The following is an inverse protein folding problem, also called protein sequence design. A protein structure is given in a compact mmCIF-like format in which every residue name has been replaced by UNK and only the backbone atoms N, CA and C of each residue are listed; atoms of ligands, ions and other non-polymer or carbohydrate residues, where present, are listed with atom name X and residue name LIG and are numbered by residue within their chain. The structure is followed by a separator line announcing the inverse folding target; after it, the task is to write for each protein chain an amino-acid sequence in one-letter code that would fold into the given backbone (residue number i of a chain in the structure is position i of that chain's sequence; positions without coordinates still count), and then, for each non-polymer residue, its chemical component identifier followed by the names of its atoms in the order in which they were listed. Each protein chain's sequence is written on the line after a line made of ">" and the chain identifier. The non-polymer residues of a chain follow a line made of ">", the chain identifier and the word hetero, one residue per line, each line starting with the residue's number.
data_IF_933491209914
#
_entry.id   IF_933491209914
#
_cell.length_a   1.000
_cell.length_b   1.000
_cell.length_c   1.000
_cell.angle_alpha   90.00
_cell.angle_beta   90.00
_cell.angle_gamma   90.00
#
_symmetry.space_group_name_H-M   'P 1'
#
loop_
_entity.id
_entity.type
_entity.pdbx_description
1 polymer ?
#
# COMPACT_ATOMS: atom_id res chain seq x y z
N UNK A 1 3.37 -7.61 21.72
CA UNK A 1 3.07 -7.87 20.67
C UNK A 1 3.84 -7.57 19.18
N UNK A 2 3.25 -8.55 18.26
CA UNK A 2 3.69 -8.15 16.59
C UNK A 2 2.39 -8.00 15.78
N UNK A 3 2.57 -7.39 14.56
CA UNK A 3 1.66 -7.45 13.31
C UNK A 3 1.91 -8.29 12.62
N UNK A 4 1.09 -9.12 12.14
CA UNK A 4 1.54 -10.34 11.25
C UNK A 4 1.16 -10.02 10.01
N UNK A 5 2.36 -9.90 9.00
CA UNK A 5 1.85 -9.28 7.80
C UNK A 5 2.06 -10.90 7.19
N UNK A 6 0.43 -10.83 6.45
CA UNK A 6 0.07 -11.95 5.70
C UNK A 6 -0.62 -11.29 4.59
N UNK A 7 -0.80 -12.75 3.58
CA UNK A 7 -1.72 -12.10 2.18
C UNK A 7 -3.03 -11.18 2.45
N UNK A 8 -3.62 -11.24 3.86
CA UNK A 8 -4.93 -10.31 4.04
C UNK A 8 -4.72 -8.78 4.30
N UNK A 9 -3.47 -9.08 5.22
CA UNK A 9 -2.67 -7.40 5.38
C UNK A 9 -2.14 -6.90 4.09
N UNK A 10 -1.21 -7.43 3.08
CA UNK A 10 -1.26 -7.05 1.92
C UNK A 10 -2.42 -6.49 0.84
N UNK A 11 -3.82 -7.34 0.85
CA UNK A 11 -5.07 -7.25 0.22
C UNK A 11 -5.50 -5.90 0.95
N UNK A 12 -5.49 -5.27 2.23
CA UNK A 12 -6.34 -4.08 2.66
C UNK A 12 -4.79 -2.97 2.19
N UNK A 13 -3.78 -2.82 2.09
CA UNK A 13 -2.65 -1.88 1.55
C UNK A 13 -3.33 -1.33 0.02
N UNK A 14 -4.23 -2.28 -0.78
CA UNK A 14 -4.69 -2.18 -2.16
C UNK A 14 -6.31 -0.93 -1.47
N UNK A 15 -6.20 -0.71 -0.34
CA UNK A 15 -7.45 0.20 -0.08
C UNK A 15 -7.50 1.32 0.26
N UNK A 16 -8.68 2.33 0.17
CA UNK A 16 -8.31 3.67 0.07
C UNK A 16 -7.72 4.33 1.22
N UNK A 17 -7.29 5.53 0.87
CA UNK A 17 -6.33 6.29 2.09
C UNK A 17 -7.41 6.64 3.01
N UNK A 18 -6.78 6.22 4.48
CA UNK A 18 -7.40 6.52 5.60
C UNK A 18 -9.17 5.14 5.77
N UNK A 19 -9.34 4.27 4.88
CA UNK A 19 -9.88 3.14 4.98
C UNK A 19 -9.93 2.41 6.06
N UNK A 20 -8.31 2.01 6.12
CA UNK A 20 -8.22 1.12 7.17
C UNK A 20 -6.99 1.94 8.16
N UNK A 21 -7.11 1.53 10.03
CA UNK A 21 -6.53 1.64 10.75
C UNK A 21 -5.81 0.71 11.58
N UNK A 22 -4.26 1.22 12.07
CA UNK A 22 -3.45 0.05 12.60
C UNK A 22 -4.07 0.56 14.54
N UNK A 23 -4.49 -0.22 15.32
CA UNK A 23 -4.28 0.22 16.64
C UNK A 23 -2.95 -0.43 17.61
N UNK A 24 -2.65 0.09 18.26
CA UNK A 24 -1.26 0.27 18.45
C UNK A 24 -1.91 -0.78 20.26
N UNK A 25 -3.13 -0.83 20.96
CA UNK A 25 -3.97 -1.31 21.76
C UNK A 25 -3.65 -3.10 21.51
N UNK A 26 -4.07 -3.53 20.08
CA UNK A 26 -4.35 -4.46 20.02
C UNK A 26 -3.08 -5.54 18.94
N UNK A 27 -2.83 -4.53 18.17
CA UNK A 27 -1.20 -5.23 16.93
C UNK A 27 -2.82 -5.44 15.39
N UNK A 28 -3.79 -4.75 15.91
CA UNK A 28 -4.53 -5.44 14.51
C UNK A 28 -5.01 -4.32 13.49
N UNK A 29 -5.91 -4.39 12.56
CA UNK A 29 -6.14 -3.30 11.14
C UNK A 29 -7.48 -3.83 11.47
N UNK A 30 -8.22 -1.94 11.49
CA UNK A 30 -9.68 -2.00 11.66
C UNK A 30 -9.85 -1.44 10.57
N UNK A 31 -11.05 -1.64 10.31
CA UNK A 31 -12.03 -0.92 9.31
C UNK A 31 -12.79 0.73 9.73
N UNK A 32 -12.28 1.48 9.13
CA UNK A 32 -13.10 3.19 9.41
C UNK A 32 -14.46 2.58 9.59
N UNK A 33 -15.35 1.96 9.46
CA UNK A 33 -16.90 1.53 9.49
C UNK A 33 -16.69 0.77 10.35
N UNK A 34 -15.98 -0.11 10.91
CA UNK A 34 -15.86 -0.60 12.61
C UNK A 34 -15.61 0.66 13.59
N UNK A 35 -15.11 1.48 13.26
CA UNK A 35 -14.53 2.73 14.13
C UNK A 35 -15.77 4.02 14.39
N UNK A 36 -16.41 4.08 13.06
CA UNK A 36 -17.40 5.00 13.31
C UNK A 36 -18.56 5.05 13.95
N UNK A 37 -18.72 3.80 14.69
CA UNK A 37 -19.97 3.21 15.39
C UNK A 37 -19.42 3.89 17.55
N UNK A 38 -18.66 4.34 17.39
CA UNK A 38 -17.67 4.80 18.22
C UNK A 38 -18.26 6.09 18.74
N UNK A 39 -18.63 6.33 20.05
CA UNK A 39 -19.23 7.60 20.50
C UNK A 39 -18.20 9.02 20.19
N UNK A 40 -18.09 9.76 19.38
CA UNK A 40 -16.88 10.61 19.01
C UNK A 40 -17.73 12.35 19.93
N UNK A 41 -16.86 12.60 20.76
CA UNK A 41 -17.73 14.51 20.74
C UNK A 41 -17.70 15.06 19.63
N UNK A 42 -18.60 16.04 19.92
CA UNK A 42 -18.66 16.81 18.42
C UNK A 42 -17.88 17.34 17.98
N UNK A 43 -16.92 18.11 18.78
CA UNK A 43 -16.05 19.04 19.01
C UNK A 43 -14.67 18.66 18.65
N UNK A 44 -14.38 17.19 18.55
CA UNK A 44 -12.96 16.72 18.06
C UNK A 44 -13.10 16.33 16.78
N UNK A 45 -12.19 16.90 15.67
CA UNK A 45 -12.00 15.89 14.53
C UNK A 45 -11.82 14.43 14.29
N UNK A 46 -12.35 13.97 13.25
CA UNK A 46 -12.27 12.17 13.44
C UNK A 46 -10.98 11.27 13.51
N UNK A 47 -9.85 11.74 12.65
CA UNK A 47 -8.49 12.01 12.75
C UNK A 47 -7.95 11.87 14.20
N UNK A 48 -8.38 12.96 15.18
CA UNK A 48 -7.51 13.27 16.23
C UNK A 48 -8.18 12.86 16.85
N UNK A 49 -9.50 12.23 17.15
CA UNK A 49 -10.12 11.26 17.94
C UNK A 49 -9.54 9.69 17.83
N UNK A 50 -9.59 9.49 16.49
CA UNK A 50 -8.71 7.99 16.04
C UNK A 50 -7.00 7.83 16.83
N UNK A 51 -6.42 9.00 16.64
CA UNK A 51 -5.25 9.44 17.26
C UNK A 51 -5.15 9.27 18.90
N UNK A 52 -6.06 9.93 19.43
CA UNK A 52 -6.00 10.03 20.91
C UNK A 52 -6.35 8.42 21.15
N UNK A 53 -7.02 7.46 21.02
CA UNK A 53 -7.36 6.39 21.09
C UNK A 53 -6.03 5.27 20.79
N UNK A 54 -5.36 5.89 20.30
CA UNK A 54 -3.74 5.19 20.26
C UNK A 54 -3.75 4.45 18.73
N UNK A 55 -4.66 4.84 17.52
CA UNK A 55 -4.97 4.53 16.21
C UNK A 55 -4.01 5.20 15.38
N UNK A 56 -4.11 4.86 14.36
CA UNK A 56 -3.34 5.69 13.22
C UNK A 56 -3.14 4.70 11.83
N UNK A 57 -3.47 5.76 10.87
CA UNK A 57 -3.90 5.50 9.22
C UNK A 57 -2.98 4.39 8.83
N UNK A 58 -3.15 2.90 8.01
CA UNK A 58 -2.68 1.96 7.70
C UNK A 58 -2.19 2.61 6.14
N UNK A 59 -1.22 1.76 6.18
CA UNK A 59 -0.71 2.25 4.92
C UNK A 59 -1.44 1.86 3.92
N UNK A 60 -1.63 2.54 2.63
CA UNK A 60 -2.28 2.62 0.91
C UNK A 60 -1.56 2.65 0.50
N UNK A 61 -1.73 1.40 -0.97
CA UNK A 61 -0.64 1.65 -2.23
C UNK A 61 -1.56 1.53 -3.37
N UNK A 62 -1.38 2.57 -4.06
CA UNK A 62 -2.33 2.92 -5.18
C UNK A 62 -1.65 1.43 -6.31
N UNK A 63 -2.81 0.98 -7.28
CA UNK A 63 -1.93 0.73 -8.57
C UNK A 63 -1.17 1.58 -9.67
N UNK A 64 -1.29 2.87 -9.40
CA UNK A 64 -0.61 3.91 -10.04
C UNK A 64 0.83 4.08 -9.72
N UNK A 65 0.65 3.97 -8.20
CA UNK A 65 2.23 3.78 -7.22
C UNK A 65 2.91 2.68 -7.84
N UNK A 66 2.65 1.60 -7.77
CA UNK A 66 3.20 -0.24 -8.12
C UNK A 66 3.63 0.30 -9.50
N UNK A 67 2.22 0.95 -10.28
CA UNK A 67 3.21 0.70 -11.96
C UNK A 67 4.06 1.58 -12.21
N UNK A 68 3.91 3.04 -11.97
CA UNK A 68 4.85 4.44 -11.89
C UNK A 68 6.70 3.32 -11.49
N UNK A 69 6.78 2.77 -9.97
CA UNK A 69 7.64 2.23 -10.03
C UNK A 69 8.05 1.27 -10.22
N UNK A 70 7.58 0.20 -11.14
CA UNK A 70 7.56 -0.64 -12.09
C UNK A 70 8.74 -0.43 -13.20
N UNK A 71 7.75 0.74 -14.00
CA UNK A 71 8.33 1.36 -15.06
C UNK A 71 9.68 1.64 -14.92
N UNK A 72 9.94 2.68 -13.51
CA UNK A 72 11.27 3.23 -13.49
C UNK A 72 12.18 2.51 -13.06
N UNK A 73 12.32 1.15 -12.74
CA UNK A 73 13.09 -0.06 -12.36
C UNK A 73 13.42 -0.62 -14.40
N UNK A 74 12.32 -1.22 -14.42
CA UNK A 74 11.99 -2.07 -15.79
C UNK A 74 12.25 -1.08 -16.89
N UNK A 75 12.02 -0.31 -17.06
CA UNK A 75 11.49 0.96 -18.36
C UNK A 75 12.47 1.49 -18.99
N UNK A 76 12.95 1.25 -20.28
CA UNK A 76 14.15 2.15 -21.05
C UNK A 76 13.73 3.60 -20.46
N UNK A 77 15.17 4.42 -20.83
CA UNK A 77 15.12 5.79 -20.36
C UNK A 77 13.96 6.64 -21.57
N UNK A 78 13.68 5.93 -22.25
CA UNK A 78 12.74 6.82 -23.44
C UNK A 78 11.27 6.21 -23.01
N UNK A 79 10.87 5.03 -22.75
CA UNK A 79 10.00 4.86 -21.36
C UNK A 79 9.22 5.70 -20.47
N UNK A 80 10.13 5.50 -19.64
CA UNK A 80 10.25 6.45 -18.35
C UNK A 80 10.19 7.90 -18.51
N UNK A 81 10.52 8.44 -19.93
CA UNK A 81 10.50 9.99 -19.79
C UNK A 81 9.51 10.11 -20.81
N UNK A 82 8.48 9.19 -20.85
CA UNK A 82 6.91 9.48 -22.01
C UNK A 82 6.08 9.00 -20.22
N UNK A 83 5.87 8.08 -19.86
CA UNK A 83 5.22 8.06 -18.62
C UNK A 83 5.28 8.35 -17.43
N UNK A 84 6.30 9.42 -17.69
CA UNK A 84 6.63 10.22 -16.23
C UNK A 84 5.70 11.48 -16.29
N UNK A 85 5.83 12.23 -17.88
CA UNK A 85 4.61 12.97 -17.89
C UNK A 85 3.37 12.92 -18.34
N UNK A 86 3.00 11.79 -17.85
CA UNK A 86 1.69 11.59 -18.33
C UNK A 86 0.72 11.64 -16.98
N UNK A 87 -0.16 12.89 -17.02
CA UNK A 87 -1.07 12.91 -15.85
C UNK A 87 -1.56 11.70 -15.07
N UNK A 88 -2.18 11.80 -13.66
CA UNK A 88 -2.79 10.70 -13.06
C UNK A 88 -3.78 10.07 -13.63
N UNK A 89 -4.65 11.19 -13.76
CA UNK A 89 -5.97 10.59 -14.80
C UNK A 89 -5.93 9.84 -15.51
N UNK A 90 -4.85 9.83 -16.61
CA UNK A 90 -4.49 9.35 -17.97
C UNK A 90 -3.80 8.09 -17.90
N UNK A 91 -2.57 7.97 -16.87
CA UNK A 91 -1.75 7.09 -16.71
C UNK A 91 -2.26 5.97 -16.50
N UNK A 92 -3.24 4.90 -15.81
CA UNK A 92 -3.25 3.65 -16.09
C UNK A 92 -3.72 3.16 -17.25
N UNK A 93 -4.78 4.30 -18.06
CA UNK A 93 -4.86 3.78 -19.37
C UNK A 93 -3.45 3.68 -20.31
N UNK A 94 -2.52 5.18 -20.17
CA UNK A 94 -1.62 5.16 -21.45
C UNK A 94 -0.48 3.94 -20.72
N UNK A 95 -0.29 3.69 -19.69
CA UNK A 95 0.28 2.29 -18.87
C UNK A 95 0.03 0.95 -19.83
N UNK A 96 -1.53 0.64 -19.94
CA UNK A 96 -1.90 -0.34 -20.52
C UNK A 96 -1.78 -0.67 -22.15
N UNK A 97 -1.66 0.37 -22.50
CA UNK A 97 -1.81 1.09 -24.42
C UNK A 97 -0.55 0.92 -24.36
N UNK A 98 0.71 0.84 -23.56
CA UNK A 98 2.12 0.78 -23.93
C UNK A 98 2.01 -0.63 -24.03
N UNK A 99 1.89 -1.31 -22.59
CA UNK A 99 2.20 -2.93 -22.04
C UNK A 99 1.54 -3.35 -22.72
N UNK A 100 0.69 -3.32 -23.27
CA UNK A 100 -0.45 -4.34 -24.33
C UNK A 100 -0.12 -4.33 -25.34
N UNK A 101 0.61 -3.38 -25.98
CA UNK A 101 1.63 -3.44 -27.53
C UNK A 101 2.89 -4.19 -27.60
N UNK A 102 3.09 -4.14 -26.36
CA UNK A 102 4.69 -4.71 -25.93
C UNK A 102 4.45 -5.71 -24.82
N UNK A 103 3.94 -7.00 -24.66
CA UNK A 103 3.64 -7.46 -23.59
C UNK A 103 4.64 -8.42 -22.78
N UNK A 104 5.93 -8.32 -23.49
CA UNK A 104 6.93 -8.93 -22.56
C UNK A 104 7.65 -7.74 -21.81
N UNK A 105 6.97 -6.24 -21.44
CA UNK A 105 7.25 -5.17 -20.98
C UNK A 105 6.60 -6.13 -19.82
N UNK A 106 5.31 -6.75 -19.64
CA UNK A 106 4.88 -7.35 -18.20
C UNK A 106 5.27 -8.29 -17.19
N UNK A 107 6.27 -8.78 -18.06
CA UNK A 107 6.69 -9.62 -17.68
C UNK A 107 7.58 -9.66 -15.96
N UNK A 108 7.15 -10.37 -14.94
CA UNK A 108 7.18 -9.66 -13.70
C UNK A 108 6.55 -8.59 -12.90
N UNK A 109 5.12 -8.38 -13.45
CA UNK A 109 4.79 -6.80 -13.07
C UNK A 109 3.64 -7.26 -11.72
N UNK A 110 3.11 -8.65 -11.56
CA UNK A 110 2.53 -8.64 -10.58
C UNK A 110 3.58 -9.39 -9.08
N UNK A 111 4.84 -10.32 -9.74
CA UNK A 111 5.79 -10.47 -8.81
C UNK A 111 6.25 -9.11 -8.07
N UNK A 112 6.91 -7.83 -8.83
CA UNK A 112 6.95 -6.58 -8.33
C UNK A 112 6.00 -5.45 -7.67
N UNK A 113 4.40 -6.20 -8.00
CA UNK A 113 3.69 -5.39 -7.25
C UNK A 113 3.70 -6.19 -5.43
N UNK A 114 3.92 -7.31 -6.22
CA UNK A 114 3.65 -8.10 -4.31
C UNK A 114 4.96 -7.32 -3.74
N UNK A 115 5.92 -7.68 -3.95
CA UNK A 115 7.47 -7.17 -3.54
C UNK A 115 7.40 -5.67 -2.89
N UNK A 116 6.78 -4.85 -3.71
CA UNK A 116 6.60 -3.41 -3.55
C UNK A 116 5.55 -2.93 -2.75
N UNK A 117 4.42 -3.88 -2.10
CA UNK A 117 3.72 -3.18 -1.40
C UNK A 117 4.61 -3.86 -0.12
N UNK A 118 4.87 -4.87 0.20
CA UNK A 118 5.46 -5.99 1.10
C UNK A 118 6.83 -4.86 1.68
N UNK A 119 7.42 -4.32 1.12
CA UNK A 119 8.56 -3.31 1.20
C UNK A 119 8.01 -2.11 1.81
N UNK A 120 6.90 -1.23 1.14
CA UNK A 120 6.42 -0.46 1.74
C UNK A 120 5.39 -0.65 2.82
N UNK A 121 4.86 -1.30 3.08
CA UNK A 121 4.17 -1.82 4.78
C UNK A 121 5.61 -2.22 5.83
N UNK A 122 6.71 -2.68 5.40
CA UNK A 122 7.67 -3.01 6.43
C UNK A 122 8.48 -1.53 6.20
N UNK A 123 8.28 -0.61 5.88
CA UNK A 123 8.71 0.92 5.88
C UNK A 123 8.03 1.53 6.72
N UNK A 124 6.87 1.48 6.77
CA UNK A 124 5.46 1.51 7.67
C UNK A 124 5.48 1.58 8.60
N UNK A 125 5.92 0.02 9.21
CA UNK A 125 5.76 -0.69 10.45
C UNK A 125 7.36 0.18 10.87
N UNK A 126 8.54 0.38 10.47
CA UNK A 126 9.64 1.08 10.87
C UNK A 126 9.17 2.18 11.28
N UNK A 127 8.75 3.23 10.76
CA UNK A 127 8.62 4.31 10.73
C UNK A 127 7.52 4.60 11.77
N UNK A 128 7.10 3.75 12.16
CA UNK A 128 5.98 3.89 13.55
C UNK A 128 5.99 3.16 14.53
N UNK A 129 7.59 2.94 14.46
CA UNK A 129 7.96 1.75 15.70
C UNK A 129 7.21 0.84 15.86
N UNK A 130 6.60 -0.20 14.62
CA UNK A 130 5.28 -1.25 14.91
C UNK A 130 6.22 -2.52 14.85
N UNK A 131 6.22 -3.55 16.14
CA UNK A 131 6.95 -4.64 15.70
C UNK A 131 6.32 -5.38 15.16
N UNK A 132 6.28 -6.36 13.80
CA UNK A 132 5.94 -7.05 13.11
C UNK A 132 6.97 -8.69 12.79
N UNK A 133 5.77 -9.44 12.38
CA UNK A 133 6.31 -10.50 12.06
C UNK A 133 6.11 -10.95 10.41
N UNK A 134 6.91 -11.60 9.59
CA UNK A 134 6.04 -11.85 8.56
C UNK A 134 5.86 -13.52 7.93
N UNK A 135 4.65 -13.62 7.30
CA UNK A 135 4.16 -14.88 7.46
C UNK A 135 4.84 -15.38 6.41
N UNK A 136 4.91 -16.86 6.30
CA UNK A 136 5.77 -18.38 5.53
C UNK A 136 5.77 -17.62 3.92
N UNK A 137 4.99 -17.21 3.31
CA UNK A 137 4.13 -16.80 2.39
C UNK A 137 4.80 -15.73 2.05
N UNK A 138 4.79 -14.47 3.06
CA UNK A 138 5.68 -13.07 2.88
C UNK A 138 7.12 -13.52 2.13
N UNK A 139 7.61 -13.98 3.08
CA UNK A 139 8.82 -14.03 3.69
C UNK A 139 9.73 -14.59 2.05
N UNK A 140 9.05 -15.98 2.07
CA UNK A 140 9.10 -16.25 0.21
C UNK A 140 9.14 -14.58 -0.73
N UNK A 141 8.46 -13.88 -0.58
CA UNK A 141 8.27 -12.88 -1.69
C UNK A 141 9.53 -11.50 -1.47
N UNK A 142 9.71 -11.60 0.13
CA UNK A 142 10.81 -10.59 0.64
C UNK A 142 11.70 -10.70 0.00
N UNK A 143 12.73 -12.16 -0.60
CA UNK A 143 13.60 -11.95 -0.04
C UNK A 143 14.32 -12.06 -1.49
N UNK A 144 13.75 -11.73 -2.89
CA UNK A 144 13.99 -11.63 -3.99
C UNK A 144 13.72 -9.74 -4.13
#
# INVERSE_FOLDING_TARGET
>A
MTLLIDDELLQKCGGGSSEYWFSYGDYTIKNISELDEMDKPDDVGQTAYFVSLGLIPFVSVSNEEVMRAFVKQRGSAKLNGILQKVHSDDFIETFWKYFNAYPELKEGLVEFGDQFIVHKLIEWCKENNINYELSENIQNISVH
#
